data_IF_410912435807
#
_entry.id   IF_410912435807
#
_cell.length_a   1.000
_cell.length_b   1.000
_cell.length_c   1.000
_cell.angle_alpha   90.00
_cell.angle_beta   90.00
_cell.angle_gamma   90.00
#
_symmetry.space_group_name_H-M   'P 1'
#
loop_
_entity.id
_entity.type
_entity.pdbx_description
1 polymer ?
#
# COMPACT_ATOMS: atom_id res chain seq x y z
N UNK A 1 -3.87 16.34 -38.69
CA UNK A 1 -3.66 15.15 -37.69
C UNK A 1 -1.93 14.88 -37.76
N UNK A 2 -1.03 14.88 -38.23
CA UNK A 2 0.11 14.38 -38.22
C UNK A 2 0.52 15.39 -36.86
N UNK A 3 0.70 16.98 -36.82
CA UNK A 3 1.09 17.35 -35.29
C UNK A 3 0.49 16.99 -33.98
N UNK A 4 -0.55 17.10 -33.64
CA UNK A 4 -0.99 15.89 -32.77
C UNK A 4 -0.15 14.79 -32.09
N UNK A 5 0.21 14.34 -33.16
CA UNK A 5 0.94 12.88 -32.70
C UNK A 5 2.27 13.02 -32.87
N UNK A 6 3.00 14.40 -33.40
CA UNK A 6 4.36 14.37 -32.95
C UNK A 6 4.13 15.71 -31.55
N UNK A 7 2.97 15.87 -31.31
CA UNK A 7 3.01 16.56 -29.49
C UNK A 7 3.04 15.56 -28.70
N UNK A 8 2.13 14.33 -28.56
CA UNK A 8 1.91 13.30 -27.70
C UNK A 8 3.25 12.59 -27.53
N UNK A 9 3.60 12.50 -28.66
CA UNK A 9 5.22 11.60 -28.82
C UNK A 9 6.40 12.29 -28.14
N UNK A 10 6.38 13.34 -28.25
CA UNK A 10 7.20 14.46 -27.22
C UNK A 10 6.88 14.33 -26.20
N UNK A 11 5.80 14.63 -25.49
CA UNK A 11 5.28 14.96 -24.44
C UNK A 11 5.62 13.79 -23.45
N UNK A 12 5.61 12.09 -23.79
CA UNK A 12 5.65 10.75 -23.47
C UNK A 12 6.99 10.74 -23.48
N UNK A 13 7.59 11.33 -24.62
CA UNK A 13 9.03 10.82 -24.36
C UNK A 13 9.99 12.39 -22.90
N UNK A 14 9.32 12.87 -22.91
CA UNK A 14 9.93 14.09 -22.02
C UNK A 14 9.33 13.25 -20.57
N UNK A 15 8.47 12.88 -20.31
CA UNK A 15 7.33 12.08 -19.30
C UNK A 15 8.45 10.64 -18.64
N UNK A 16 9.18 9.65 -19.83
CA UNK A 16 9.94 9.01 -19.97
C UNK A 16 11.37 9.60 -19.22
N UNK A 17 12.13 10.31 -19.65
CA UNK A 17 13.27 10.90 -19.32
C UNK A 17 13.02 11.44 -17.90
N UNK A 18 11.86 12.00 -17.54
CA UNK A 18 12.16 12.63 -15.83
C UNK A 18 11.62 11.56 -15.15
N UNK A 19 10.75 10.30 -15.18
CA UNK A 19 11.07 9.30 -14.80
C UNK A 19 12.20 8.53 -14.78
N UNK A 20 13.36 8.24 -15.66
CA UNK A 20 14.27 7.27 -15.55
C UNK A 20 15.50 8.53 -14.59
N UNK A 21 15.15 9.58 -14.36
CA UNK A 21 16.41 10.20 -13.46
C UNK A 21 15.79 10.26 -12.12
N UNK A 22 14.22 10.19 -11.99
CA UNK A 22 14.13 9.80 -10.62
C UNK A 22 14.71 8.55 -10.02
N UNK A 23 14.39 7.82 -10.75
CA UNK A 23 15.01 5.71 -11.04
C UNK A 23 16.61 5.75 -10.67
N UNK A 24 17.20 6.90 -11.46
CA UNK A 24 18.89 7.15 -10.72
C UNK A 24 19.06 8.03 -9.85
N UNK A 25 18.81 8.71 -9.50
CA UNK A 25 18.48 9.17 -7.87
C UNK A 25 18.07 8.41 -6.91
N UNK A 26 17.31 7.42 -7.23
CA UNK A 26 17.04 6.77 -5.89
C UNK A 26 17.54 5.28 -5.80
N UNK A 27 18.92 5.16 -7.11
CA UNK A 27 19.77 3.62 -7.06
C UNK A 27 20.61 3.98 -6.28
N UNK A 28 21.06 5.34 -6.14
CA UNK A 28 22.41 6.07 -4.60
C UNK A 28 22.02 5.94 -3.72
N UNK A 29 20.36 5.79 -3.08
CA UNK A 29 19.70 6.12 -2.03
C UNK A 29 19.78 4.46 -1.23
N UNK A 30 19.48 3.95 -2.15
CA UNK A 30 19.22 2.62 -1.48
C UNK A 30 20.80 1.56 -0.73
N UNK A 31 22.14 2.48 -1.09
CA UNK A 31 23.23 2.04 0.03
C UNK A 31 23.21 2.54 0.70
N UNK A 32 22.01 3.62 1.14
CA UNK A 32 22.10 3.87 2.62
C UNK A 32 21.61 4.05 3.57
N UNK A 33 20.74 2.93 3.21
CA UNK A 33 19.69 2.21 4.44
C UNK A 33 20.23 1.08 4.92
N UNK A 34 19.98 1.30 6.36
CA UNK A 34 20.02 0.37 7.26
C UNK A 34 20.02 -1.08 7.10
N UNK A 35 19.03 -1.24 6.29
CA UNK A 35 18.43 -2.93 5.59
C UNK A 35 18.98 -3.24 4.44
N UNK A 36 19.81 -2.38 3.49
CA UNK A 36 21.05 -2.23 2.93
C UNK A 36 22.16 -2.67 3.16
N UNK A 37 22.51 -1.86 3.83
CA UNK A 37 23.97 -1.57 5.29
C UNK A 37 24.20 -3.21 5.86
N UNK A 38 23.15 -3.54 6.90
CA UNK A 38 23.00 -4.93 6.94
C UNK A 38 22.79 -6.13 6.50
N UNK A 39 22.24 -6.25 5.29
CA UNK A 39 22.09 -7.50 4.54
C UNK A 39 23.90 -7.76 3.81
N UNK A 40 24.24 -6.59 3.65
CA UNK A 40 26.03 -6.58 3.48
C UNK A 40 27.07 -7.38 4.72
N UNK A 41 26.33 -7.42 5.75
CA UNK A 41 27.06 -7.97 7.00
C UNK A 41 27.51 -9.03 6.49
N UNK A 42 28.69 -10.09 7.12
CA UNK A 42 28.91 -11.62 6.44
C UNK A 42 28.05 -12.02 8.16
N UNK A 43 27.46 -13.10 7.21
CA UNK A 43 26.47 -14.08 7.85
C UNK A 43 24.94 -13.74 7.80
N UNK A 44 24.66 -12.26 7.62
CA UNK A 44 23.48 -11.63 7.12
C UNK A 44 22.75 -12.01 6.46
N UNK A 45 23.36 -12.90 5.76
CA UNK A 45 22.57 -13.22 4.10
C UNK A 45 21.31 -14.11 4.25
N UNK A 46 21.11 -15.01 5.45
CA UNK A 46 20.01 -15.97 5.59
C UNK A 46 19.21 -15.56 6.69
N UNK A 47 18.93 -14.07 6.55
CA UNK A 47 18.00 -13.34 7.67
C UNK A 47 16.92 -12.94 7.05
N UNK A 48 15.43 -13.10 7.75
CA UNK A 48 14.45 -12.52 7.78
C UNK A 48 14.67 -11.33 7.11
N UNK A 49 15.26 -10.61 7.10
CA UNK A 49 15.58 -9.27 6.91
C UNK A 49 15.62 -9.23 5.20
N UNK A 50 16.94 -9.72 5.29
CA UNK A 50 17.66 -9.99 3.86
C UNK A 50 16.96 -11.13 3.08
N UNK A 51 16.26 -11.70 3.33
CA UNK A 51 15.30 -12.69 2.30
C UNK A 51 14.52 -12.05 1.74
N UNK A 52 13.78 -11.04 2.66
CA UNK A 52 12.65 -9.91 2.36
C UNK A 52 13.43 -8.83 0.99
N UNK A 53 14.66 -8.47 1.26
CA UNK A 53 14.91 -7.40 0.34
C UNK A 53 15.09 -8.21 -0.76
N UNK A 54 15.82 -9.32 -0.56
CA UNK A 54 16.39 -9.71 -2.20
C UNK A 54 15.10 -10.36 -2.31
N UNK A 55 13.98 -10.92 -2.09
CA UNK A 55 12.94 -10.81 -2.90
C UNK A 55 12.18 -10.01 -3.31
N UNK A 56 12.07 -9.17 -2.78
CA UNK A 56 11.54 -7.65 -3.83
C UNK A 56 12.59 -6.66 -4.43
N UNK A 57 13.78 -7.11 -4.50
CA UNK A 57 14.83 -7.15 -5.61
C UNK A 57 14.64 -7.44 -6.81
N UNK A 58 13.85 -8.52 -6.64
CA UNK A 58 13.73 -9.83 -7.89
C UNK A 58 12.61 -9.26 -7.98
N UNK A 59 11.47 -9.48 -7.56
CA UNK A 59 10.17 -8.70 -7.96
C UNK A 59 10.48 -7.40 -8.50
N UNK A 60 11.06 -6.74 -8.34
CA UNK A 60 11.62 -5.06 -9.14
C UNK A 60 12.22 -5.37 -10.71
N UNK A 61 13.02 -6.23 -10.43
CA UNK A 61 13.85 -6.97 -12.24
C UNK A 61 12.58 -7.57 -12.86
N UNK A 62 11.69 -8.18 -12.74
CA UNK A 62 10.57 -8.89 -13.25
C UNK A 62 9.77 -7.62 -14.02
N UNK A 63 9.70 -7.65 -15.42
CA UNK A 63 8.63 -6.34 -16.26
C UNK A 63 7.29 -7.22 -16.49
N UNK A 64 7.25 -8.57 -16.49
CA UNK A 64 6.08 -9.19 -17.13
C UNK A 64 4.84 -8.89 -15.41
N UNK A 65 3.94 -8.64 -15.75
CA UNK A 65 2.99 -8.96 -14.35
C UNK A 65 2.75 -10.36 -13.91
N UNK A 66 2.66 -11.55 -14.95
CA UNK A 66 1.74 -12.65 -15.03
C UNK A 66 3.25 -13.19 -14.52
N UNK A 67 4.55 -12.98 -14.72
CA UNK A 67 5.79 -13.83 -14.29
C UNK A 67 5.74 -13.16 -13.06
N UNK A 68 5.47 -12.01 -12.87
CA UNK A 68 5.92 -11.28 -11.21
C UNK A 68 4.60 -12.18 -10.01
N UNK A 69 3.70 -11.93 -11.00
CA UNK A 69 2.12 -12.71 -9.87
C UNK A 69 3.02 -14.59 -10.22
N UNK A 70 3.48 -15.67 -11.25
CA UNK A 70 4.05 -16.73 -10.64
C UNK A 70 5.09 -16.75 -9.29
N UNK A 71 6.24 -16.01 -9.58
CA UNK A 71 7.06 -15.77 -8.41
C UNK A 71 6.66 -15.34 -6.89
N UNK A 72 5.76 -14.27 -7.11
CA UNK A 72 4.76 -14.59 -5.87
C UNK A 72 4.45 -15.42 -5.30
N UNK A 73 3.46 -16.13 -6.12
CA UNK A 73 2.79 -17.85 -5.72
C UNK A 73 3.82 -19.06 -5.35
N UNK A 74 5.12 -18.85 -6.25
CA UNK A 74 5.83 -20.24 -6.00
C UNK A 74 6.52 -19.60 -4.68
N UNK A 75 7.44 -19.04 -4.32
CA UNK A 75 8.09 -18.22 -3.19
C UNK A 75 7.66 -17.40 -1.65
N UNK A 76 6.18 -17.57 -1.82
CA UNK A 76 5.19 -17.27 -0.87
C UNK A 76 5.64 -16.81 0.42
N UNK A 77 6.46 -18.37 0.58
CA UNK A 77 6.67 -18.92 2.19
C UNK A 77 8.28 -18.70 2.35
N UNK A 78 9.08 -18.10 1.07
CA UNK A 78 10.19 -18.65 1.55
C UNK A 78 10.76 -17.01 1.48
N UNK A 79 9.53 -15.99 0.96
CA UNK A 79 9.75 -14.30 0.85
C UNK A 79 9.32 -13.59 1.99
N UNK A 80 8.64 -14.22 3.08
CA UNK A 80 7.98 -14.19 3.59
C UNK A 80 6.80 -12.94 3.78
N UNK A 81 6.17 -13.93 2.38
CA UNK A 81 5.06 -12.24 2.20
C UNK A 81 3.59 -12.65 3.13
N UNK A 82 3.93 -13.37 4.09
CA UNK A 82 2.73 -13.43 5.32
C UNK A 82 3.40 -14.28 6.04
N UNK A 83 4.62 -13.45 6.74
CA UNK A 83 5.39 -14.20 8.05
C UNK A 83 4.48 -14.71 9.58
N UNK A 84 4.92 -15.84 9.74
CA UNK A 84 4.34 -16.34 10.78
C UNK A 84 4.24 -15.23 11.64
N UNK A 85 3.95 -15.36 13.21
CA UNK A 85 3.39 -14.56 14.19
C UNK A 85 4.85 -14.33 15.00
N UNK A 86 5.84 -15.69 14.70
CA UNK A 86 7.50 -15.96 15.41
C UNK A 86 8.26 -15.34 14.48
N UNK A 87 8.25 -15.66 13.08
CA UNK A 87 8.47 -14.70 11.99
C UNK A 87 8.63 -13.51 12.31
N UNK A 88 7.58 -12.73 12.52
CA UNK A 88 7.42 -11.36 12.79
C UNK A 88 8.37 -10.91 14.31
N UNK A 89 7.77 -12.04 15.35
CA UNK A 89 8.80 -11.26 16.13
C UNK A 89 10.58 -11.06 16.09
N UNK A 90 10.79 -12.19 15.35
CA UNK A 90 11.91 -12.35 14.69
C UNK A 90 12.64 -10.82 14.26
N UNK A 91 11.72 -10.65 12.83
CA UNK A 91 12.11 -9.86 12.51
C UNK A 91 12.19 -8.42 12.78
N UNK A 92 11.42 -8.23 13.95
CA UNK A 92 11.21 -6.61 14.81
C UNK A 92 12.22 -7.24 15.66
N UNK A 93 12.40 -8.03 15.83
CA UNK A 93 13.96 -8.09 16.64
C UNK A 93 14.97 -7.83 16.48
N UNK A 94 15.33 -8.74 15.09
CA UNK A 94 16.74 -7.96 13.90
C UNK A 94 16.53 -6.82 13.38
N UNK A 95 14.93 -6.00 13.12
CA UNK A 95 15.09 -4.59 12.60
C UNK A 95 16.00 -3.48 13.62
N UNK A 96 15.67 -3.70 15.03
CA UNK A 96 15.90 -2.62 15.83
C UNK A 96 17.53 -3.65 16.02
N UNK A 97 17.99 -5.00 16.40
CA UNK A 97 19.71 -4.71 16.35
C UNK A 97 19.96 -4.24 15.41
N UNK A 98 19.60 -4.41 13.75
CA UNK A 98 19.80 -3.74 12.81
C UNK A 98 20.02 -2.12 12.83
N UNK A 99 18.78 -1.73 13.66
CA UNK A 99 19.11 -0.16 13.28
C UNK A 99 20.07 0.33 14.57
N UNK A 100 20.17 -0.73 15.90
CA UNK A 100 20.95 -0.30 16.72
C UNK A 100 22.01 -0.22 16.38
N UNK A 101 22.88 -1.25 15.52
CA UNK A 101 24.33 -1.38 14.82
C UNK A 101 24.38 -0.68 14.05
N UNK A 102 23.59 -0.12 13.18
CA UNK A 102 24.05 0.88 11.63
C UNK A 102 23.61 2.65 12.80
N UNK A 103 23.32 3.15 13.59
CA UNK A 103 23.46 4.11 14.49
C UNK A 103 24.23 4.42 15.17
N UNK A 104 25.02 3.01 15.92
CA UNK A 104 26.35 3.42 16.60
C UNK A 104 27.75 3.20 15.30
N UNK A 105 27.50 3.07 14.44
CA UNK A 105 28.56 3.74 13.48
C UNK A 105 28.84 5.12 13.23
N UNK A 106 29.65 6.36 13.08
CA UNK A 106 29.92 7.42 13.34
C UNK A 106 29.54 8.11 12.25
N UNK A 107 29.59 7.47 11.47
CA UNK A 107 29.53 8.20 9.83
C UNK A 107 28.03 7.85 9.46
N UNK A 108 26.83 7.17 10.32
CA UNK A 108 25.59 7.44 10.09
C UNK A 108 25.18 7.93 11.52
N UNK A 109 25.20 8.37 12.17
CA UNK A 109 24.83 8.84 13.51
C UNK A 109 23.82 9.59 13.39
N UNK A 110 24.30 10.94 11.87
CA UNK A 110 23.45 12.25 12.04
C UNK A 110 22.18 11.14 10.85
N UNK A 111 21.87 10.08 10.18
CA UNK A 111 21.25 9.63 9.67
C UNK A 111 19.78 9.40 9.87
N UNK A 112 18.82 10.31 9.13
CA UNK A 112 17.87 10.55 9.73
C UNK A 112 16.86 9.19 10.26
N UNK A 113 17.17 8.15 9.83
CA UNK A 113 16.69 6.95 10.64
C UNK A 113 17.45 6.39 12.48
N UNK A 114 18.57 7.08 12.47
CA UNK A 114 19.17 7.34 13.58
C UNK A 114 18.67 8.30 14.56
N UNK A 115 18.28 9.82 13.87
CA UNK A 115 17.56 10.57 15.01
C UNK A 115 15.79 10.27 15.28
N UNK A 116 15.42 9.08 14.33
CA UNK A 116 13.60 9.36 14.75
C UNK A 116 13.84 7.60 15.80
N UNK A 117 14.57 6.85 15.95
CA UNK A 117 14.88 5.96 17.16
C UNK A 117 14.82 6.89 18.48
N UNK A 118 16.31 7.66 18.23
CA UNK A 118 16.38 8.61 19.23
C UNK A 118 15.09 9.62 20.01
N UNK A 119 14.20 9.88 19.12
CA UNK A 119 12.90 10.44 19.92
C UNK A 119 12.28 9.53 19.95
N UNK A 120 12.18 8.45 19.97
CA UNK A 120 11.06 7.26 20.36
C UNK A 120 11.86 6.73 21.77
N UNK A 121 13.34 6.53 21.82
CA UNK A 121 13.55 6.59 23.09
C UNK A 121 13.83 7.58 23.96
N UNK A 122 14.04 9.14 23.60
CA UNK A 122 14.52 10.10 24.59
C UNK A 122 12.83 10.52 24.92
N UNK A 123 11.68 10.29 24.70
CA UNK A 123 10.47 10.72 25.04
C UNK A 123 10.85 10.61 26.88
N UNK A 124 10.16 11.84 27.05
CA UNK A 124 9.89 12.92 28.40
C UNK A 124 11.63 13.34 28.57
N UNK A 125 12.51 13.38 28.21
CA UNK A 125 13.73 14.25 27.99
C UNK A 125 13.93 15.55 27.06
N UNK A 126 13.72 16.44 27.31
CA UNK A 126 13.23 17.38 27.03
C UNK A 126 14.32 18.65 25.98
N UNK A 127 15.60 18.11 26.21
CA UNK A 127 16.74 18.39 25.68
C UNK A 127 17.14 17.50 24.54
N UNK A 128 16.89 15.98 24.57
CA UNK A 128 17.04 15.43 23.50
C UNK A 128 16.36 15.47 22.27
N UNK A 129 15.05 15.25 22.65
CA UNK A 129 14.19 15.50 21.62
C UNK A 129 14.36 16.48 20.87
N UNK A 130 14.63 17.52 21.60
CA UNK A 130 14.90 18.76 20.80
C UNK A 130 15.94 18.58 19.65
N UNK A 131 17.42 18.49 20.00
CA UNK A 131 18.27 17.82 19.37
C UNK A 131 18.18 17.13 18.77
N UNK A 132 17.46 15.90 18.87
CA UNK A 132 17.43 14.84 17.76
C UNK A 132 15.73 15.59 16.10
N UNK A 133 14.99 16.04 17.09
CA UNK A 133 14.57 17.21 15.90
C UNK A 133 15.06 17.82 15.16
N UNK A 134 15.67 18.91 15.76
CA UNK A 134 16.90 19.80 14.95
C UNK A 134 17.97 18.90 14.40
N UNK A 135 18.15 17.59 14.22
CA UNK A 135 18.53 16.65 13.30
C UNK A 135 18.04 16.62 12.08
N UNK A 136 16.86 16.31 12.60
CA UNK A 136 15.67 15.53 11.36
C UNK A 136 15.78 17.33 10.42
N UNK A 137 15.62 18.46 10.86
CA UNK A 137 15.04 19.58 10.33
C UNK A 137 16.39 19.64 9.38
N UNK A 138 17.63 19.55 9.94
CA UNK A 138 19.01 20.00 9.13
C UNK A 138 19.00 19.15 7.66
N UNK A 139 18.52 17.70 7.91
CA UNK A 139 18.16 16.29 6.90
C UNK A 139 17.25 17.06 5.86
N UNK A 140 16.31 18.06 6.14
CA UNK A 140 15.36 18.94 5.19
C UNK A 140 14.04 17.51 5.43
N UNK A 141 14.11 17.20 6.35
CA UNK A 141 12.76 15.85 6.34
C UNK A 141 11.89 16.69 7.17
N UNK A 142 10.73 17.18 6.29
CA UNK A 142 9.56 18.19 6.98
C UNK A 142 9.01 17.24 8.15
N UNK A 143 8.95 17.38 9.32
CA UNK A 143 8.42 16.67 10.36
C UNK A 143 6.68 16.89 10.34
N UNK A 144 5.81 15.96 9.43
CA UNK A 144 5.29 15.54 9.47
C UNK A 144 4.40 15.49 11.35
N UNK A 145 4.07 16.31 11.64
CA UNK A 145 3.55 16.03 12.82
C UNK A 145 2.99 14.93 13.49
N UNK A 146 4.03 14.06 14.11
CA UNK A 146 3.88 12.79 14.80
C UNK A 146 2.51 12.98 15.33
N UNK A 147 1.29 13.59 15.12
CA UNK A 147 0.24 13.25 16.07
C UNK A 147 0.47 12.16 16.84
N UNK A 148 0.41 12.06 18.05
CA UNK A 148 0.92 10.59 18.86
C UNK A 148 -0.50 9.73 18.36
N UNK A 149 -0.27 8.55 17.93
CA UNK A 149 -1.04 7.75 17.36
C UNK A 149 -2.49 8.18 18.83
N UNK A 150 -1.95 7.99 19.77
CA UNK A 150 -3.26 8.27 20.69
C UNK A 150 -4.05 9.38 20.82
N UNK A 151 -2.89 11.14 21.18
CA UNK A 151 -3.66 12.20 20.82
C UNK A 151 -4.25 12.55 19.66
N UNK A 152 -3.90 11.71 18.18
CA UNK A 152 -4.16 11.96 16.77
C UNK A 152 -5.70 11.26 17.11
N UNK A 153 -6.07 10.05 17.80
CA UNK A 153 -6.86 9.58 18.19
C UNK A 153 -7.79 10.36 18.95
N UNK A 154 -7.23 10.75 19.99
CA UNK A 154 -7.87 11.52 21.71
C UNK A 154 -8.42 12.85 20.80
N UNK A 155 -7.80 13.03 20.07
CA UNK A 155 -8.07 14.80 19.06
C UNK A 155 -9.17 14.11 18.29
N UNK A 156 -9.47 13.49 17.30
CA UNK A 156 -10.39 13.38 16.05
C UNK A 156 -11.46 12.51 17.01
N UNK A 157 -11.32 11.51 17.78
CA UNK A 157 -12.14 11.08 18.97
C UNK A 157 -12.98 11.93 19.65
N UNK A 158 -12.61 12.84 20.20
CA UNK A 158 -13.40 14.71 20.49
C UNK A 158 -13.98 15.59 19.39
N UNK A 159 -13.22 15.94 18.60
CA UNK A 159 -14.19 16.74 17.37
C UNK A 159 -14.74 16.17 16.74
N UNK A 160 -15.09 14.51 16.35
CA UNK A 160 -15.80 14.50 15.21
C UNK A 160 -17.60 14.07 15.70
N UNK A 161 -17.40 14.38 17.25
CA UNK A 161 -19.28 14.68 17.44
C UNK A 161 -20.12 15.69 17.01
N UNK A 162 -19.73 16.15 16.15
CA UNK A 162 -20.73 17.22 15.28
C UNK A 162 -20.60 17.17 13.67
N UNK A 163 -19.68 16.26 13.14
CA UNK A 163 -20.02 16.66 11.75
C UNK A 163 -18.84 16.01 10.93
N UNK A 164 -19.18 14.51 10.10
CA UNK A 164 -18.86 14.39 8.98
C UNK A 164 -19.77 13.00 8.36
N UNK A 165 -21.09 13.10 7.68
CA UNK A 165 -21.83 12.16 8.00
C UNK A 165 -22.16 10.94 6.82
N UNK A 166 -20.73 10.65 6.02
CA UNK A 166 -20.69 9.85 5.09
C UNK A 166 -19.73 8.45 5.78
N UNK A 167 -20.84 7.68 5.44
CA UNK A 167 -21.39 6.55 5.72
C UNK A 167 -19.94 5.24 6.11
N UNK A 168 -18.77 5.43 5.40
CA UNK A 168 -17.97 4.28 5.30
C UNK A 168 -16.35 4.31 6.15
N UNK A 169 -16.18 5.59 6.12
CA UNK A 169 -15.26 6.23 6.54
C UNK A 169 -15.23 6.32 8.29
N UNK A 170 -16.12 5.57 8.90
CA UNK A 170 -16.98 6.23 10.19
C UNK A 170 -16.89 5.14 11.17
N UNK A 171 -17.11 3.97 10.43
CA UNK A 171 -16.85 2.20 11.38
C UNK A 171 -15.08 2.16 11.74
N UNK A 172 -14.15 2.31 10.68
CA UNK A 172 -13.11 2.03 11.41
C UNK A 172 -12.60 3.05 12.63
N UNK A 173 -12.65 4.76 11.99
CA UNK A 173 -12.86 5.55 12.96
C UNK A 173 -13.26 5.35 14.44
N UNK A 174 -14.58 5.10 14.40
CA UNK A 174 -15.51 4.58 15.38
C UNK A 174 -14.82 3.60 16.27
N UNK A 175 -14.30 2.24 15.51
CA UNK A 175 -13.54 1.42 16.13
C UNK A 175 -12.29 1.72 16.92
N UNK A 176 -11.67 2.67 16.36
CA UNK A 176 -10.24 3.06 16.94
C UNK A 176 -10.48 4.03 17.70
N UNK A 177 -11.57 4.86 17.91
CA UNK A 177 -12.16 5.28 19.06
C UNK A 177 -12.74 5.09 19.99
N UNK A 178 -13.60 4.24 20.05
CA UNK A 178 -14.28 3.13 20.79
C UNK A 178 -12.93 2.32 21.66
N UNK A 179 -11.92 1.28 20.83
CA UNK A 179 -10.82 0.91 21.41
C UNK A 179 -10.17 1.86 22.20
N UNK A 180 -9.59 3.12 21.68
CA UNK A 180 -8.86 4.11 22.79
C UNK A 180 -9.63 4.34 24.08
N UNK A 181 -10.49 4.54 24.27
CA UNK A 181 -11.64 4.89 24.91
C UNK A 181 -11.35 4.02 26.41
N UNK A 182 -12.08 2.53 25.79
CA UNK A 182 -11.89 1.50 26.38
C UNK A 182 -10.19 1.24 27.33
N UNK A 183 -9.17 1.54 26.58
CA UNK A 183 -8.23 1.29 27.15
C UNK A 183 -7.78 2.90 28.32
N UNK A 184 -8.08 4.14 27.70
CA UNK A 184 -7.98 5.04 28.67
C UNK A 184 -9.31 5.14 29.76
N UNK A 185 -10.56 4.06 30.08
CA UNK A 185 -11.08 3.84 31.16
C UNK A 185 -10.67 2.67 31.42
N UNK A 186 -10.20 1.82 31.05
CA UNK A 186 -9.19 0.67 31.83
C UNK A 186 -7.72 1.07 32.71
N UNK A 187 -7.22 2.07 32.73
CA UNK A 187 -5.99 2.57 32.64
C UNK A 187 -6.00 3.69 33.58
N UNK A 188 -7.44 4.51 34.00
CA UNK A 188 -7.91 5.46 34.43
C UNK A 188 -8.63 5.14 35.81
N UNK A 189 -9.06 4.02 35.72
CA UNK A 189 -10.01 3.98 36.97
C UNK A 189 -9.36 3.53 38.24
N UNK A 190 -9.07 4.58 38.52
CA UNK A 190 -8.84 4.61 40.53
C UNK A 190 -9.82 3.78 41.23
N UNK A 191 -10.19 3.30 42.24
CA UNK A 191 -11.24 1.89 42.51
C UNK A 191 -11.79 2.77 43.45
N UNK A 192 -12.85 3.84 43.03
CA UNK A 192 -14.22 3.97 43.11
C UNK A 192 -15.06 3.56 42.70
N UNK A 193 -16.67 3.44 43.52
CA UNK A 193 -17.52 2.20 42.98
C UNK A 193 -18.37 2.36 41.77
N UNK A 194 -18.11 3.69 41.05
CA UNK A 194 -18.76 4.21 39.64
C UNK A 194 -18.17 3.66 38.83
N UNK A 195 -16.73 2.29 38.74
CA UNK A 195 -15.31 1.73 37.38
C UNK A 195 -16.24 0.54 37.27
N UNK A 196 -16.99 0.11 37.67
CA UNK A 196 -17.75 -0.92 37.82
C UNK A 196 -18.61 -0.67 36.61
N UNK A 197 -19.07 0.40 36.86
CA UNK A 197 -20.89 0.44 35.73
C UNK A 197 -20.12 1.10 34.68
N UNK A 198 -19.46 1.97 34.92
CA UNK A 198 -18.43 2.76 33.49
C UNK A 198 -17.41 1.74 32.70
N UNK A 199 -16.97 0.84 33.51
CA UNK A 199 -16.36 -0.12 32.65
C UNK A 199 -17.70 -1.60 31.67
N UNK A 200 -18.71 -1.56 32.47
CA UNK A 200 -19.35 -2.18 31.52
C UNK A 200 -20.32 -1.53 30.59
N UNK A 201 -20.83 -0.16 30.23
CA UNK A 201 -21.21 0.57 29.89
C UNK A 201 -19.85 0.73 28.54
N UNK A 202 -18.67 0.57 28.74
CA UNK A 202 -17.85 0.62 27.42
C UNK A 202 -17.69 -0.26 27.09
N UNK A 203 -17.39 -1.72 28.09
CA UNK A 203 -17.53 -3.32 26.86
C UNK A 203 -18.65 -3.23 26.25
N UNK A 204 -20.11 -2.87 27.03
CA UNK A 204 -21.04 -3.16 25.79
C UNK A 204 -20.74 -2.06 24.66
N UNK A 205 -20.37 -0.50 24.89
CA UNK A 205 -20.52 -0.42 23.18
C UNK A 205 -19.62 -0.72 22.56
N UNK A 206 -18.34 -1.33 23.13
CA UNK A 206 -17.41 -2.28 22.00
C UNK A 206 -18.10 -3.35 21.72
N UNK A 207 -18.65 -4.58 22.33
CA UNK A 207 -19.52 -5.20 21.42
C UNK A 207 -19.90 -4.47 20.18
N UNK A 208 -21.15 -3.67 20.78
CA UNK A 208 -22.12 -2.98 19.55
C UNK A 208 -21.32 -2.84 18.43
N UNK A 209 -20.29 -1.72 18.51
CA UNK A 209 -19.10 -1.68 17.55
C UNK A 209 -18.33 -2.70 16.81
N UNK A 210 -17.82 -4.08 17.47
CA UNK A 210 -17.34 -5.48 17.05
C UNK A 210 -18.84 -5.40 15.90
N UNK A 211 -19.90 -5.69 16.52
CA UNK A 211 -20.85 -6.33 15.63
C UNK A 211 -21.28 -5.41 14.33
N UNK A 212 -21.10 -4.35 14.56
CA UNK A 212 -21.34 -3.41 13.90
C UNK A 212 -20.39 -3.57 12.23
N UNK A 213 -18.96 -3.75 12.92
CA UNK A 213 -17.96 -4.21 12.16
C UNK A 213 -18.17 -5.53 11.21
N UNK A 214 -18.77 -6.48 12.17
CA UNK A 214 -18.84 -7.79 11.17
C UNK A 214 -19.64 -7.47 10.14
N UNK A 215 -20.68 -6.96 10.43
CA UNK A 215 -21.89 -6.46 9.28
C UNK A 215 -21.44 -5.63 7.61
N UNK A 216 -20.60 -4.83 8.29
CA UNK A 216 -20.15 -3.68 7.14
C UNK A 216 -18.70 -5.10 6.56
N UNK A 217 -18.09 -5.67 7.43
CA UNK A 217 -17.08 -7.08 6.54
C UNK A 217 -17.84 -8.05 5.68
N UNK A 218 -19.69 -8.37 5.81
CA UNK A 218 -20.28 -8.88 5.21
C UNK A 218 -20.52 -8.25 3.97
N UNK A 219 -20.78 -6.60 4.37
CA UNK A 219 -20.84 -6.10 3.02
C UNK A 219 -20.11 -5.75 2.44
N UNK A 220 -18.85 -5.29 2.63
CA UNK A 220 -17.65 -5.70 1.38
C UNK A 220 -17.70 -6.94 0.63
N UNK A 221 -17.95 -8.12 1.42
CA UNK A 221 -17.77 -9.42 0.81
C UNK A 221 -19.24 -9.26 0.14
N UNK A 222 -20.51 -9.00 0.07
CA UNK A 222 -21.47 -8.50 -1.10
C UNK A 222 -20.69 -7.61 -2.25
N UNK A 223 -19.85 -6.72 -2.56
CA UNK A 223 -19.71 -5.85 -3.06
C UNK A 223 -18.50 -6.45 -3.97
N UNK A 224 -17.76 -7.38 -3.35
CA UNK A 224 -16.83 -8.16 -4.20
C UNK A 224 -16.97 -9.05 -4.73
N UNK A 225 -18.68 -9.42 -4.51
CA UNK A 225 -19.42 -10.23 -5.65
C UNK A 225 -20.02 -9.61 -6.74
N UNK A 226 -20.77 -7.88 -5.96
CA UNK A 226 -21.18 -7.67 -7.66
C UNK A 226 -20.20 -7.03 -8.33
N UNK A 227 -18.67 -6.90 -7.76
CA UNK A 227 -17.36 -6.67 -8.94
C UNK A 227 -17.54 -8.03 -9.67
N UNK A 228 -17.72 -9.11 -9.25
CA UNK A 228 -17.24 -10.31 -10.08
C UNK A 228 -18.68 -10.29 -11.00
N UNK A 229 -19.59 -10.28 -10.49
CA UNK A 229 -20.46 -10.30 -11.31
C UNK A 229 -20.54 -9.30 -12.65
N UNK A 230 -20.25 -8.33 -12.52
CA UNK A 230 -19.86 -7.28 -13.20
C UNK A 230 -18.61 -7.28 -13.89
N UNK A 231 -17.65 -7.47 -13.77
CA UNK A 231 -16.57 -8.34 -14.71
C UNK A 231 -17.15 -9.99 -15.42
N UNK A 232 -18.25 -10.51 -15.17
CA UNK A 232 -18.67 -11.81 -16.29
C UNK A 232 -19.52 -10.85 -16.94
N UNK A 233 -20.28 -9.98 -16.98
CA UNK A 233 -21.13 -9.41 -17.85
C UNK A 233 -20.65 -8.93 -18.83
N UNK A 234 -19.53 -7.77 -18.37
CA UNK A 234 -18.44 -7.36 -19.36
C UNK A 234 -17.83 -7.96 -20.09
N UNK A 235 -17.47 -9.20 -19.54
CA UNK A 235 -17.09 -10.02 -20.28
C UNK A 235 -17.74 -10.60 -21.00
N UNK A 236 -18.73 -10.84 -21.19
CA UNK A 236 -20.14 -11.84 -21.53
C UNK A 236 -20.20 -10.69 -23.11
N UNK A 237 -20.33 -8.96 -22.80
CA UNK A 237 -20.44 -8.38 -23.55
C UNK A 237 -19.15 -7.76 -24.98
N UNK A 238 -18.14 -8.35 -24.46
CA UNK A 238 -17.40 -8.35 -24.88
C UNK A 238 -17.31 -9.28 -25.99
N UNK A 239 -17.44 -10.61 -25.98
CA UNK A 239 -17.78 -11.96 -26.74
C UNK A 239 -19.08 -11.40 -27.97
N UNK A 240 -20.24 -10.89 -27.25
CA UNK A 240 -20.89 -10.09 -28.21
C UNK A 240 -20.55 -9.32 -29.24
N UNK A 241 -20.02 -8.30 -28.67
CA UNK A 241 -20.01 -7.38 -29.87
C UNK A 241 -18.36 -8.16 -30.51
N UNK A 242 -17.57 -9.09 -30.01
CA UNK A 242 -16.48 -9.72 -31.16
C UNK A 242 -17.44 -10.04 -32.37
N UNK A 243 -18.43 -11.43 -31.14
CA UNK A 243 -19.03 -11.93 -32.78
C UNK A 243 -20.37 -11.16 -33.75
N UNK A 244 -20.70 -10.01 -33.42
CA UNK A 244 -21.61 -9.25 -34.28
C UNK A 244 -20.67 -8.61 -35.28
N UNK A 245 -18.98 -8.12 -34.53
CA UNK A 245 -17.58 -7.75 -35.84
C UNK A 245 -17.39 -8.51 -36.39
N UNK A 246 -17.57 -9.72 -36.22
CA UNK A 246 -16.61 -10.96 -37.22
C UNK A 246 -18.06 -11.04 -38.10
N UNK A 247 -19.51 -11.55 -37.35
CA UNK A 247 -20.84 -11.13 -38.81
C UNK A 247 -20.38 -10.34 -39.57
N UNK A 248 -20.32 -8.68 -38.92
CA UNK A 248 -20.81 -7.82 -39.90
C UNK A 248 -19.09 -7.20 -41.10
N UNK A 249 -17.89 -8.12 -40.56
CA UNK A 249 -17.11 -8.20 -42.14
C UNK A 249 -17.47 -9.02 -42.90
N UNK A 250 -18.23 -10.27 -42.25
CA UNK A 250 -18.18 -11.51 -43.28
C UNK A 250 -19.39 -11.47 -44.14
N UNK A 251 -20.52 -10.46 -43.73
CA UNK A 251 -21.00 -9.48 -44.56
C UNK A 251 -20.56 -8.81 -45.70
N UNK A 252 -19.96 -7.85 -45.50
CA UNK A 252 -18.72 -7.05 -45.87
C UNK A 252 -18.16 -7.56 -46.99
N UNK A 253 -17.14 -8.53 -47.04
CA UNK A 253 -16.73 -9.16 -47.74
C UNK A 253 -17.49 -10.09 -48.58
N UNK A 254 -18.63 -10.62 -48.44
CA UNK A 254 -19.22 -11.70 -49.32
C UNK A 254 -19.72 -10.44 -50.08
N UNK A 255 -20.10 -9.12 -49.96
CA UNK A 255 -20.75 -8.19 -50.32
C UNK A 255 -19.84 -7.64 -51.48
N UNK A 256 -18.43 -7.66 -51.08
CA UNK A 256 -17.22 -7.12 -52.00
C UNK A 256 -16.90 -8.50 -53.32
N UNK A 257 -17.36 -9.78 -52.56
CA UNK A 257 -16.90 -11.05 -53.49
C UNK A 257 -17.75 -10.60 -54.78
N UNK A 258 -19.05 -10.90 -54.13
CA UNK A 258 -20.25 -10.16 -55.11
C UNK A 258 -19.75 -9.27 -56.34
N UNK A 259 -19.80 -8.52 -55.74
CA UNK A 259 -19.13 -7.07 -56.61
C UNK A 259 -17.90 -7.81 -57.51
N UNK A 260 -16.66 -8.06 -57.07
CA UNK A 260 -15.69 -8.77 -57.94
C UNK A 260 -16.27 -9.69 -59.36
N UNK A 261 -17.16 -10.90 -58.47
CA UNK A 261 -17.72 -11.58 -59.53
C UNK A 261 -18.47 -10.93 -60.52
N UNK A 262 -19.54 -10.11 -60.05
CA UNK A 262 -19.79 -9.13 -61.02
C UNK A 262 -19.50 -8.79 -62.10
N UNK A 263 -18.23 -7.85 -61.61
CA UNK A 263 -17.54 -7.10 -62.36
C UNK A 263 -16.40 -7.90 -63.84
N UNK A 264 -15.93 -9.61 -63.22
CA UNK A 264 -15.55 -10.34 -64.11
C UNK A 264 -16.40 -11.34 -65.04
N UNK A 265 -17.67 -11.25 -64.59
CA UNK A 265 -18.45 -11.56 -65.83
C UNK A 265 -18.71 -10.77 -67.13
N UNK A 266 -18.65 -9.25 -66.70
CA UNK A 266 -19.27 -8.52 -67.58
C UNK A 266 -17.84 -8.17 -68.55
N UNK A 267 -16.50 -8.37 -68.05
CA UNK A 267 -15.03 -8.53 -68.59
C UNK A 267 -14.98 -9.55 -69.86
N UNK A 268 -15.69 -10.71 -68.86
CA UNK A 268 -15.55 -12.21 -70.30
C UNK A 268 -16.42 -12.15 -71.03
N UNK A 269 -17.65 -11.27 -71.12
CA UNK A 269 -18.75 -11.19 -71.94
C UNK A 269 -17.83 -10.43 -73.42
N UNK A 270 -17.12 -9.54 -73.49
CA UNK A 270 -16.98 -8.65 -74.28
C UNK A 270 -15.63 -9.44 -75.19
#
# INVERSE_FOLDING_TARGET
MAFCAALVLLATAQAAAEGVEHLRRDGSRLEDTPVFWWCNQAGREDSPVCKKLRFKSELRSIDDPAERARVIAERRDEAMVRPSPEQLVAMRSEEREMLAAFCALPEKADHPFCARESITAMRGHDHAERDARERLTRHGVEERPIVEYDKAVEWFCRTDGTGHADGAANAASSMICASWRYRSAMHGASSHGDAAERKAAIVDEYRKVKEAHREVHDIKGHMAEQQRMLAEFCALEEKQATKLCVKHLARARKTELRRELAGARDAGAR
#
